data_IF_126367868673
#
_entry.id   IF_126367868673
#
_cell.length_a   1.000
_cell.length_b   1.000
_cell.length_c   1.000
_cell.angle_alpha   90.00
_cell.angle_beta   90.00
_cell.angle_gamma   90.00
#
_symmetry.space_group_name_H-M   'P 1'
#
loop_
_entity.id
_entity.type
_entity.pdbx_description
1 polymer ?
#
# COMPACT_ATOMS: atom_id res chain seq x y z
N UNK A 1 -23.46 -10.36 -54.08
CA UNK A 1 -22.57 -10.97 -53.44
C UNK A 1 -22.00 -10.39 -52.27
N UNK A 2 -22.78 -11.29 -51.12
CA UNK A 2 -22.76 -10.85 -49.69
C UNK A 2 -20.95 -10.76 -49.21
N UNK A 3 -20.70 -9.63 -48.43
CA UNK A 3 -19.08 -9.83 -48.35
C UNK A 3 -19.34 -10.26 -46.72
N UNK A 4 -19.09 -11.10 -45.88
CA UNK A 4 -19.24 -11.63 -44.39
C UNK A 4 -17.83 -10.38 -43.74
N UNK A 5 -18.71 -9.98 -42.66
CA UNK A 5 -18.15 -9.33 -41.50
C UNK A 5 -17.35 -10.21 -40.94
N UNK A 6 -15.61 -9.86 -40.70
CA UNK A 6 -14.60 -11.03 -39.73
C UNK A 6 -14.41 -9.93 -38.86
N UNK A 7 -14.95 -9.90 -37.31
CA UNK A 7 -14.98 -9.13 -36.34
C UNK A 7 -13.92 -9.75 -35.63
N UNK A 8 -12.84 -8.98 -36.01
CA UNK A 8 -11.09 -9.66 -35.03
C UNK A 8 -11.28 -8.62 -33.55
N UNK A 9 -12.26 -8.91 -33.16
CA UNK A 9 -12.21 -8.31 -31.07
C UNK A 9 -11.14 -9.19 -31.09
N UNK A 10 -9.86 -9.59 -30.81
CA UNK A 10 -8.65 -10.28 -30.65
C UNK A 10 -7.86 -8.59 -29.90
N UNK A 11 -8.61 -7.72 -28.73
CA UNK A 11 -7.82 -6.88 -28.11
C UNK A 11 -6.46 -7.68 -26.98
N UNK A 12 -5.99 -7.69 -27.57
CA UNK A 12 -4.29 -8.26 -26.39
C UNK A 12 -4.54 -7.42 -25.91
N UNK A 13 -4.75 -8.05 -24.23
CA UNK A 13 -4.91 -7.07 -23.12
C UNK A 13 -3.98 -7.50 -22.51
N UNK A 14 -2.72 -7.21 -22.99
CA UNK A 14 -1.39 -7.22 -22.06
C UNK A 14 -1.33 -6.33 -20.91
N UNK A 15 -1.72 -6.57 -20.07
CA UNK A 15 -1.76 -5.70 -18.72
C UNK A 15 -0.09 -5.35 -18.13
N UNK A 16 0.02 -4.49 -18.75
CA UNK A 16 1.83 -4.23 -18.65
C UNK A 16 2.36 -3.21 -17.06
N UNK A 17 2.89 -3.99 -16.11
CA UNK A 17 3.49 -3.02 -15.29
C UNK A 17 5.27 -2.64 -15.54
N UNK A 18 4.10 -1.26 -16.75
CA UNK A 18 5.17 -0.32 -17.18
C UNK A 18 5.83 0.64 -16.13
N UNK A 19 6.76 0.05 -16.07
CA UNK A 19 8.03 1.91 -15.30
C UNK A 19 7.14 2.49 -16.34
N UNK A 20 7.90 4.23 -15.58
CA UNK A 20 7.97 5.19 -16.44
C UNK A 20 8.27 5.40 -17.90
N UNK A 21 9.35 4.17 -18.28
CA UNK A 21 9.75 4.13 -19.64
C UNK A 21 9.35 2.77 -20.34
N UNK A 22 8.25 2.47 -19.99
CA UNK A 22 7.72 1.14 -20.88
C UNK A 22 7.99 -0.16 -20.50
N UNK A 23 9.25 -0.20 -19.62
CA UNK A 23 9.85 -1.76 -19.13
C UNK A 23 9.45 -2.18 -17.99
N UNK A 24 9.35 -3.41 -17.67
CA UNK A 24 9.00 -4.37 -17.15
C UNK A 24 9.60 -4.30 -16.07
N UNK A 25 9.03 -3.59 -14.61
CA UNK A 25 10.24 -3.24 -13.24
C UNK A 25 10.44 -4.87 -13.11
N UNK A 26 11.77 -4.76 -12.50
CA UNK A 26 12.45 -5.93 -12.07
C UNK A 26 12.62 -5.49 -10.40
N UNK A 27 12.01 -6.78 -9.94
CA UNK A 27 12.07 -6.70 -8.16
C UNK A 27 13.38 -7.82 -7.83
N UNK A 28 14.52 -7.35 -7.18
CA UNK A 28 15.05 -8.18 -6.72
C UNK A 28 14.65 -8.98 -5.02
N UNK A 29 14.89 -10.78 -5.61
CA UNK A 29 14.40 -11.71 -4.74
C UNK A 29 15.03 -12.14 -3.45
N UNK A 30 14.68 -12.59 -2.58
CA UNK A 30 15.60 -13.22 -2.16
C UNK A 30 14.88 -14.86 -1.02
N UNK A 31 16.20 -15.45 -0.64
CA UNK A 31 15.76 -16.37 0.44
C UNK A 31 16.22 -16.05 1.57
N UNK A 32 15.43 -16.49 2.56
CA UNK A 32 15.54 -16.25 4.04
C UNK A 32 16.93 -17.35 4.14
N UNK A 33 17.74 -16.67 5.09
CA UNK A 33 18.74 -17.58 5.09
C UNK A 33 18.22 -19.25 5.85
N UNK A 34 18.91 -20.30 5.65
CA UNK A 34 18.68 -21.43 5.92
C UNK A 34 18.96 -21.79 7.16
N UNK A 35 18.11 -22.45 8.43
CA UNK A 35 17.76 -22.18 9.89
C UNK A 35 18.82 -23.29 10.49
N UNK A 36 19.85 -23.32 9.97
CA UNK A 36 21.08 -23.97 10.96
C UNK A 36 20.77 -23.30 12.40
N UNK A 37 20.48 -22.34 12.93
CA UNK A 37 20.08 -21.52 14.32
C UNK A 37 18.59 -21.96 14.20
N UNK A 38 17.59 -22.19 14.07
CA UNK A 38 16.58 -22.74 14.56
C UNK A 38 16.13 -24.15 14.28
N UNK A 39 16.36 -24.99 14.74
CA UNK A 39 16.24 -26.37 14.81
C UNK A 39 15.81 -27.14 13.51
N UNK A 40 16.65 -28.39 13.13
CA UNK A 40 16.05 -29.04 11.79
C UNK A 40 15.11 -29.33 12.19
N UNK A 41 14.29 -29.03 10.69
CA UNK A 41 13.35 -30.30 9.99
C UNK A 41 12.09 -29.52 9.10
N UNK A 42 12.04 -28.24 9.43
CA UNK A 42 10.76 -28.11 8.29
C UNK A 42 11.31 -26.48 8.04
N UNK A 43 11.26 -26.33 6.98
CA UNK A 43 11.57 -24.79 6.37
C UNK A 43 10.16 -23.99 6.43
N UNK A 44 9.79 -23.42 7.11
CA UNK A 44 8.81 -22.57 7.79
C UNK A 44 8.86 -21.35 7.77
N UNK A 45 8.13 -20.84 6.85
CA UNK A 45 8.11 -19.04 6.55
C UNK A 45 8.22 -18.66 7.69
N UNK A 46 9.07 -16.95 8.33
CA UNK A 46 8.49 -16.56 9.64
C UNK A 46 7.05 -15.86 9.79
N UNK A 47 7.03 -16.32 11.42
CA UNK A 47 5.87 -15.33 11.53
C UNK A 47 5.61 -14.11 10.96
N UNK A 48 4.16 -14.03 10.05
CA UNK A 48 3.58 -12.69 9.98
C UNK A 48 4.00 -11.20 11.08
N UNK A 49 4.75 -10.39 9.76
CA UNK A 49 4.97 -9.20 11.17
C UNK A 49 6.63 -9.48 11.58
N UNK A 50 7.32 -10.44 11.12
CA UNK A 50 8.45 -10.22 11.94
C UNK A 50 9.61 -10.03 11.92
N UNK A 51 10.71 -8.76 12.17
CA UNK A 51 11.58 -8.02 11.89
C UNK A 51 12.31 -8.94 11.45
N UNK A 52 13.05 -8.87 9.93
CA UNK A 52 14.12 -9.19 9.68
C UNK A 52 14.98 -8.13 9.14
N UNK A 53 16.44 -8.55 9.41
CA UNK A 53 17.87 -7.93 9.36
C UNK A 53 17.90 -7.96 8.07
N UNK A 54 17.84 -7.53 6.90
CA UNK A 54 18.32 -7.36 5.59
C UNK A 54 19.61 -7.97 5.39
N UNK A 55 20.88 -8.15 6.07
CA UNK A 55 22.42 -8.37 6.46
C UNK A 55 22.30 -9.89 5.88
N UNK A 56 20.91 -10.58 6.60
CA UNK A 56 21.08 -12.00 6.40
C UNK A 56 20.23 -12.68 5.24
N UNK A 57 20.15 -12.11 4.63
CA UNK A 57 19.21 -12.27 3.27
C UNK A 57 19.86 -12.71 2.10
N UNK A 58 19.48 -13.63 1.34
CA UNK A 58 20.67 -14.61 0.47
C UNK A 58 20.17 -13.74 -1.31
N UNK A 59 20.08 -13.33 -1.79
CA UNK A 59 19.60 -12.88 -3.55
C UNK A 59 19.94 -13.56 -3.78
N UNK A 60 18.83 -13.80 -4.97
CA UNK A 60 18.47 -15.16 -5.77
C UNK A 60 18.74 -14.55 -7.24
N UNK A 61 18.44 -13.12 -7.67
CA UNK A 61 18.41 -12.50 -8.84
C UNK A 61 17.13 -11.49 -8.94
N UNK A 62 17.06 -11.41 -9.31
CA UNK A 62 15.52 -10.10 -10.07
C UNK A 62 14.22 -10.69 -10.89
N UNK A 63 13.84 -10.31 -10.89
CA UNK A 63 12.10 -11.23 -11.40
C UNK A 63 11.27 -9.91 -12.18
N UNK A 64 10.57 -9.72 -12.90
CA UNK A 64 8.99 -8.99 -12.82
C UNK A 64 8.40 -9.22 -11.98
N UNK A 65 7.60 -8.38 -11.59
CA UNK A 65 7.35 -8.17 -10.93
C UNK A 65 5.22 -9.01 -10.54
N UNK A 66 5.05 -9.54 -11.87
CA UNK A 66 4.04 -10.02 -11.79
C UNK A 66 4.37 -11.29 -11.61
N UNK A 67 5.84 -12.03 -12.13
CA UNK A 67 6.34 -13.25 -12.00
C UNK A 67 6.48 -13.57 -10.45
N UNK A 68 7.10 -12.57 -10.10
CA UNK A 68 7.22 -12.30 -8.24
C UNK A 68 5.91 -12.63 -7.76
N UNK A 69 4.56 -12.30 -8.00
CA UNK A 69 3.58 -12.44 -7.31
C UNK A 69 2.85 -13.56 -7.66
N UNK A 70 3.03 -13.95 -8.76
CA UNK A 70 2.77 -15.29 -9.43
C UNK A 70 3.02 -16.40 -8.68
N UNK A 71 4.53 -16.56 -8.33
CA UNK A 71 5.76 -17.43 -7.89
C UNK A 71 5.59 -17.16 -6.23
N UNK A 72 4.87 -16.09 -5.60
CA UNK A 72 5.41 -15.70 -4.21
C UNK A 72 6.54 -15.50 -3.99
N UNK A 73 7.43 -14.81 -4.75
CA UNK A 73 9.08 -14.82 -4.36
C UNK A 73 9.11 -14.17 -3.43
N UNK A 74 9.70 -13.68 -2.44
CA UNK A 74 10.02 -13.25 -1.53
C UNK A 74 11.28 -11.80 -1.96
N UNK A 75 10.22 -10.85 -1.71
CA UNK A 75 10.58 -9.72 -2.46
C UNK A 75 10.97 -8.55 -1.54
N UNK A 76 11.34 -7.13 -1.54
CA UNK A 76 10.90 -5.93 -0.82
C UNK A 76 9.93 -4.84 -1.35
N UNK A 77 9.16 -4.51 0.00
CA UNK A 77 7.90 -3.61 -0.46
C UNK A 77 8.30 -2.70 0.54
N UNK A 78 7.44 -1.37 0.59
CA UNK A 78 7.74 0.01 1.28
C UNK A 78 5.70 0.20 1.06
N UNK A 79 5.78 0.44 2.59
CA UNK A 79 4.55 0.81 3.04
C UNK A 79 4.61 2.58 3.28
N UNK A 80 4.52 3.35 2.76
CA UNK A 80 4.39 4.69 2.58
C UNK A 80 3.29 5.68 3.38
N UNK A 81 3.47 6.16 4.83
CA UNK A 81 2.83 6.62 5.25
C UNK A 81 2.85 8.44 5.05
N UNK A 82 1.87 8.84 3.89
CA UNK A 82 2.39 10.36 3.85
C UNK A 82 1.56 10.87 4.80
N UNK A 83 2.08 12.34 5.29
CA UNK A 83 1.36 13.06 6.54
C UNK A 83 1.64 14.68 5.88
N UNK A 84 0.83 15.26 6.03
CA UNK A 84 0.60 16.75 6.01
C UNK A 84 0.70 17.61 7.51
N UNK A 85 1.22 18.79 7.80
CA UNK A 85 1.31 19.97 8.79
C UNK A 85 -0.07 19.82 9.88
N UNK A 86 -1.17 19.29 8.98
CA UNK A 86 -2.46 19.28 10.10
C UNK A 86 -2.50 17.47 10.48
N UNK A 87 -1.65 16.56 10.44
CA UNK A 87 -1.32 15.11 11.31
C UNK A 87 -2.39 14.44 10.61
N UNK A 88 -2.70 14.48 8.90
CA UNK A 88 -3.59 13.76 8.55
C UNK A 88 -2.91 12.86 7.35
N UNK A 89 -3.14 11.92 6.93
CA UNK A 89 -2.76 10.84 6.72
C UNK A 89 -2.97 10.59 4.92
N UNK A 90 -2.37 10.73 3.99
CA UNK A 90 -3.32 10.16 2.43
C UNK A 90 -3.53 8.69 2.21
N UNK A 91 -4.82 8.69 2.05
CA UNK A 91 -5.10 7.80 1.71
C UNK A 91 -5.24 7.65 0.16
N UNK A 92 -5.25 6.40 -0.69
CA UNK A 92 -5.42 6.35 -2.05
C UNK A 92 -6.24 5.39 -2.38
N UNK A 93 -7.74 5.40 -3.46
CA UNK A 93 -8.62 4.39 -4.03
C UNK A 93 -7.30 4.12 -4.68
N UNK A 94 -7.06 2.93 -5.23
CA UNK A 94 -6.41 2.33 -6.22
C UNK A 94 -7.62 2.13 -7.30
N UNK A 95 -7.21 2.74 -8.94
CA UNK A 95 -7.41 2.46 -9.90
C UNK A 95 -8.13 1.15 -9.95
N UNK A 96 -9.75 0.93 -11.08
CA UNK A 96 -10.27 0.00 -11.44
C UNK A 96 -8.95 -0.76 -12.25
N UNK A 97 -7.95 -0.49 -12.95
CA UNK A 97 -7.21 -1.12 -14.05
C UNK A 97 -5.68 -1.27 -13.27
N UNK A 98 -5.69 -1.48 -12.24
CA UNK A 98 -4.89 -2.23 -11.42
C UNK A 98 -5.21 -3.49 -10.81
N UNK A 99 -3.99 -4.63 -11.33
CA UNK A 99 -3.90 -6.27 -10.77
C UNK A 99 -4.65 -6.13 -9.67
N UNK A 100 -3.60 -6.03 -8.69
CA UNK A 100 -4.15 -6.55 -7.23
C UNK A 100 -4.59 -5.20 -6.39
N UNK A 101 -5.68 -5.89 -5.90
CA UNK A 101 -6.69 -4.39 -4.86
C UNK A 101 -7.40 -3.13 -5.59
N UNK A 102 -8.14 -3.77 -6.85
CA UNK A 102 -8.82 -2.28 -7.57
C UNK A 102 -9.57 -2.08 -7.00
N UNK A 103 -10.21 -0.81 -6.53
CA UNK A 103 -11.11 -0.13 -6.58
C UNK A 103 -11.01 -0.06 -4.69
N UNK A 104 -9.72 -0.83 -3.82
CA UNK A 104 -9.64 -0.52 -2.80
C UNK A 104 -9.11 0.90 -2.23
N UNK A 105 -8.88 1.37 -0.84
CA UNK A 105 -8.32 1.95 -0.41
C UNK A 105 -7.26 1.63 0.35
N UNK A 106 -6.33 2.75 0.22
CA UNK A 106 -4.60 2.03 1.17
C UNK A 106 -4.42 3.27 0.78
N UNK A 107 -2.78 2.92 2.26
CA UNK A 107 -1.16 4.59 1.88
C UNK A 107 -1.12 3.94 0.66
N UNK A 108 0.32 4.58 0.04
CA UNK A 108 0.86 5.04 -1.08
C UNK A 108 1.84 3.45 -0.49
N UNK A 109 1.81 2.40 -1.49
CA UNK A 109 2.87 1.21 -1.24
C UNK A 109 3.47 0.85 -2.97
N UNK A 110 4.88 0.77 -2.76
CA UNK A 110 5.92 0.39 -3.73
C UNK A 110 6.73 -0.41 -3.29
N UNK A 111 7.24 -1.21 -4.53
CA UNK A 111 8.72 -2.19 -4.70
C UNK A 111 9.41 -1.28 -4.40
N UNK A 112 10.77 -2.44 -3.78
CA UNK A 112 12.01 -1.96 -4.49
C UNK A 112 12.23 -2.50 -5.73
N UNK A 113 12.60 -1.17 -7.35
CA UNK A 113 13.44 -1.77 -7.90
C UNK A 113 15.06 -2.03 -7.90
N UNK A 114 15.80 -2.39 -9.05
CA UNK A 114 16.80 -3.28 -9.25
C UNK A 114 17.57 -1.78 -9.48
N UNK A 115 16.92 -1.02 -9.97
CA UNK A 115 17.16 0.67 -10.18
C UNK A 115 17.47 1.41 -8.80
N UNK A 116 17.05 1.28 -7.66
CA UNK A 116 17.03 1.80 -6.40
C UNK A 116 18.15 1.44 -5.61
N UNK A 117 19.22 2.08 -5.52
CA UNK A 117 19.93 2.03 -4.66
C UNK A 117 20.18 2.05 -3.21
N UNK A 118 19.18 2.20 -3.03
CA UNK A 118 18.92 2.30 -1.27
C UNK A 118 17.01 2.24 -1.45
N UNK A 119 16.83 1.68 -0.01
CA UNK A 119 15.53 1.77 -0.04
C UNK A 119 14.36 3.35 0.43
N UNK A 120 15.15 4.33 0.50
CA UNK A 120 14.54 5.55 0.77
C UNK A 120 14.25 6.02 -1.01
N UNK A 121 14.96 5.87 -1.44
CA UNK A 121 15.15 6.48 -2.85
C UNK A 121 13.44 5.76 -3.91
N UNK A 122 13.36 4.34 -3.49
CA UNK A 122 12.04 3.72 -3.45
C UNK A 122 11.12 4.51 -3.17
N UNK A 123 11.04 5.08 -1.59
CA UNK A 123 9.73 5.58 -1.40
C UNK A 123 9.99 7.50 -2.18
N UNK A 124 10.96 7.41 -2.65
CA UNK A 124 11.14 8.83 -3.37
C UNK A 124 9.86 8.54 -4.57
N UNK A 125 10.49 7.88 -5.24
CA UNK A 125 10.25 7.31 -6.80
C UNK A 125 8.76 7.32 -6.48
N UNK A 126 8.26 6.36 -5.67
CA UNK A 126 6.87 6.20 -5.54
C UNK A 126 5.91 7.81 -5.30
N UNK A 127 6.41 8.57 -4.76
CA UNK A 127 6.00 9.92 -4.23
C UNK A 127 5.96 10.97 -5.72
N UNK A 128 7.33 10.42 -6.73
CA UNK A 128 7.40 10.89 -8.00
C UNK A 128 6.27 10.81 -9.19
N UNK A 129 6.18 9.43 -9.01
CA UNK A 129 5.48 8.40 -9.58
C UNK A 129 3.39 8.06 -9.54
N UNK A 130 3.19 8.45 -8.23
CA UNK A 130 1.91 8.40 -8.08
C UNK A 130 1.70 10.00 -7.06
N UNK A 131 2.23 10.04 -6.85
CA UNK A 131 1.49 11.53 -6.29
C UNK A 131 2.12 13.14 -7.38
N UNK A 132 2.78 12.64 -8.19
CA UNK A 132 2.84 13.69 -9.32
C UNK A 132 3.91 15.48 -8.45
N UNK A 133 5.26 14.37 -7.94
CA UNK A 133 6.24 15.58 -7.64
C UNK A 133 7.44 14.93 -7.66
N UNK A 134 8.80 15.85 -8.36
CA UNK A 134 9.53 15.78 -8.90
C UNK A 134 10.76 16.07 -7.54
N UNK A 135 11.57 15.13 -7.03
CA UNK A 135 12.53 15.74 -6.06
C UNK A 135 13.95 16.44 -6.77
N UNK A 136 14.59 17.77 -6.27
CA UNK A 136 15.39 18.51 -6.59
C UNK A 136 16.80 18.05 -5.32
N UNK A 137 16.73 17.03 -4.75
CA UNK A 137 18.02 17.17 -3.46
C UNK A 137 17.72 16.33 -2.99
N UNK A 138 18.50 15.59 -1.66
CA UNK A 138 18.29 14.85 -0.86
C UNK A 138 19.52 15.45 0.27
N UNK A 139 19.26 15.13 1.46
CA UNK A 139 20.26 15.60 2.38
C UNK A 139 20.12 14.15 3.22
N UNK A 140 20.75 13.18 3.64
CA UNK A 140 21.15 12.33 4.36
C UNK A 140 22.04 13.30 5.79
N UNK A 141 20.93 13.46 6.34
CA UNK A 141 21.37 14.03 7.67
C UNK A 141 21.68 12.76 8.33
N UNK A 142 23.06 13.07 9.02
CA UNK A 142 23.45 12.14 9.99
C UNK A 142 22.62 11.63 10.85
N UNK A 143 21.57 11.15 10.99
CA UNK A 143 20.63 10.42 11.80
C UNK A 143 20.06 9.05 11.09
N UNK A 144 20.40 8.65 11.89
CA UNK A 144 19.98 7.00 11.23
C UNK A 144 18.95 6.72 10.97
N UNK A 145 18.01 6.21 10.12
CA UNK A 145 16.81 6.31 9.67
C UNK A 145 15.53 7.57 9.16
N UNK A 146 16.66 9.26 9.31
CA UNK A 146 16.28 10.16 8.60
C UNK A 146 16.61 10.72 6.99
N UNK A 147 16.06 11.04 6.36
CA UNK A 147 16.53 11.93 5.25
C UNK A 147 15.56 12.81 5.11
N UNK A 148 15.89 13.91 4.45
CA UNK A 148 15.45 15.10 3.85
C UNK A 148 15.19 15.00 2.11
N UNK A 149 14.44 15.37 1.75
CA UNK A 149 14.36 15.44 0.27
C UNK A 149 13.50 16.58 -0.06
N UNK A 150 14.07 17.51 -1.21
CA UNK A 150 13.12 18.92 -1.50
C UNK A 150 11.97 18.39 -2.77
N UNK A 151 10.83 18.40 -2.74
CA UNK A 151 9.96 17.93 -3.72
C UNK A 151 8.95 19.52 -4.30
N UNK A 152 8.91 19.66 -5.61
CA UNK A 152 8.02 20.33 -6.60
C UNK A 152 7.18 19.58 -7.16
N UNK A 153 5.87 20.29 -7.07
CA UNK A 153 4.88 19.63 -8.30
C UNK A 153 5.30 19.30 -9.98
N UNK A 154 5.41 18.45 -10.33
CA UNK A 154 5.94 17.87 -11.30
C UNK A 154 5.32 18.81 -12.60
N UNK A 155 4.08 19.04 -12.30
CA UNK A 155 2.76 19.92 -13.71
C UNK A 155 3.20 21.22 -13.39
N UNK A 156 3.82 21.91 -12.37
CA UNK A 156 4.38 23.55 -12.38
C UNK A 156 5.49 23.74 -13.11
N UNK A 157 5.39 23.85 -14.34
CA UNK A 157 6.52 24.57 -15.18
C UNK A 157 6.98 25.97 -14.13
N UNK A 158 8.37 25.68 -13.95
CA UNK A 158 8.94 27.26 -13.40
C UNK A 158 9.07 28.45 -14.23
N UNK A 159 8.24 28.12 -15.22
CA UNK A 159 8.16 29.36 -15.90
C UNK A 159 7.38 30.60 -15.88
N UNK A 160 7.00 30.83 -14.66
CA UNK A 160 6.37 32.22 -14.22
C UNK A 160 7.88 33.44 -14.13
N UNK A 161 7.88 33.57 -15.73
CA UNK A 161 8.81 34.34 -16.01
C UNK A 161 7.89 35.83 -15.67
N UNK A 162 6.73 35.75 -14.95
CA UNK A 162 5.86 37.29 -14.87
C UNK A 162 6.62 38.04 -14.36
N UNK A 163 7.21 38.92 -14.74
CA UNK A 163 7.76 40.33 -13.25
C UNK A 163 6.82 39.81 -12.50
N UNK A 164 7.12 39.70 -11.14
CA UNK A 164 6.27 39.64 -9.74
C UNK A 164 5.67 38.63 -9.12
N UNK A 165 6.05 37.47 -9.89
CA UNK A 165 5.54 36.64 -8.91
C UNK A 165 6.86 35.56 -8.76
N UNK A 166 6.41 35.56 -6.95
CA UNK A 166 7.54 34.98 -6.40
C UNK A 166 7.68 33.16 -6.76
N UNK A 167 8.55 32.70 -7.07
CA UNK A 167 8.77 31.12 -7.52
C UNK A 167 8.43 30.70 -6.46
N UNK A 168 7.74 29.44 -6.54
CA UNK A 168 7.34 28.13 -5.31
C UNK A 168 8.31 27.36 -5.29
N UNK A 169 8.71 28.03 -4.24
CA UNK A 169 10.15 27.48 -3.39
C UNK A 169 9.83 25.57 -3.13
N UNK A 170 10.90 24.93 -3.52
CA UNK A 170 10.95 23.47 -2.98
C UNK A 170 10.04 23.29 -1.55
N UNK A 171 8.96 22.11 -1.56
CA UNK A 171 8.68 22.00 -0.32
C UNK A 171 9.67 21.16 0.38
N UNK A 172 10.53 21.12 1.61
CA UNK A 172 11.59 20.39 2.28
C UNK A 172 10.88 19.51 2.89
N UNK A 173 10.58 18.47 2.46
CA UNK A 173 10.11 16.59 3.37
C UNK A 173 10.73 15.92 3.91
N UNK A 174 10.68 15.44 5.19
CA UNK A 174 11.14 14.57 6.09
C UNK A 174 10.42 13.16 5.77
N UNK A 175 11.58 12.56 5.29
CA UNK A 175 11.57 10.86 5.42
C UNK A 175 11.90 10.41 6.46
N UNK A 176 11.19 9.43 7.02
CA UNK A 176 11.70 8.08 7.67
C UNK A 176 11.16 7.34 8.18
N UNK A 177 12.37 6.05 8.56
CA UNK A 177 11.90 4.78 8.69
C UNK A 177 11.29 5.10 10.06
N UNK A 178 10.27 4.22 10.12
CA UNK A 178 9.28 3.74 11.27
C UNK A 178 9.96 2.51 12.20
N UNK A 179 10.19 1.38 11.36
CA UNK A 179 10.69 0.21 11.70
C UNK A 179 12.27 -0.09 11.63
N UNK A 180 12.91 -0.01 12.55
CA UNK A 180 14.49 -0.27 11.99
C UNK A 180 14.82 -1.15 11.02
N UNK A 181 13.94 -2.58 10.86
CA UNK A 181 13.92 -3.49 10.28
C UNK A 181 12.76 -3.77 9.46
N UNK A 182 12.75 -4.03 7.57
CA UNK A 182 11.74 -4.70 7.15
C UNK A 182 11.05 -6.09 7.98
N UNK A 183 9.80 -5.48 7.91
CA UNK A 183 8.96 -6.81 8.68
C UNK A 183 8.61 -7.78 7.32
N UNK A 184 8.47 -9.12 7.72
CA UNK A 184 8.12 -10.48 6.92
C UNK A 184 6.39 -9.77 6.98
N UNK A 185 6.06 -9.74 5.65
CA UNK A 185 4.71 -9.71 5.50
C UNK A 185 4.25 -10.88 4.07
N UNK A 186 3.16 -11.55 4.64
CA UNK A 186 2.48 -12.13 3.51
C UNK A 186 1.25 -12.27 3.47
N UNK A 187 0.89 -12.24 2.28
CA UNK A 187 -0.90 -11.89 2.06
C UNK A 187 -0.77 -13.08 0.67
N UNK A 188 -1.84 -14.04 0.91
CA UNK A 188 -2.97 -14.60 -0.67
C UNK A 188 -3.77 -13.97 -0.68
N UNK A 189 -3.83 -13.54 -1.60
CA UNK A 189 -5.17 -12.83 -2.99
C UNK A 189 -5.89 -13.70 -3.18
N UNK A 190 -5.77 -14.96 -3.15
CA UNK A 190 -6.92 -16.28 -3.26
C UNK A 190 -7.05 -16.27 -4.59
N UNK A 191 -8.03 -16.89 -5.37
CA UNK A 191 -8.32 -17.15 -7.00
C UNK A 191 -8.68 -16.10 -7.73
N UNK A 192 -9.49 -15.47 -6.87
CA UNK A 192 -10.12 -14.43 -7.68
C UNK A 192 -9.02 -13.34 -8.52
N UNK A 193 -7.72 -13.61 -7.68
CA UNK A 193 -6.47 -12.84 -8.62
C UNK A 193 -5.42 -14.04 -8.99
N UNK A 194 -5.82 -14.60 -9.59
CA UNK A 194 -5.09 -16.10 -9.85
C UNK A 194 -4.21 -17.28 -8.89
N UNK A 195 -4.60 -16.45 -7.71
CA UNK A 195 -3.46 -17.21 -6.67
C UNK A 195 -2.27 -16.64 -6.37
N UNK A 196 -2.03 -14.93 -6.48
CA UNK A 196 -0.80 -14.72 -6.74
C UNK A 196 -0.79 -14.37 -5.20
N UNK A 197 0.30 -14.30 -4.66
CA UNK A 197 0.63 -14.46 -3.28
C UNK A 197 1.84 -13.17 -3.06
N UNK A 198 1.68 -12.35 -2.42
CA UNK A 198 2.67 -10.80 -1.61
C UNK A 198 3.38 -11.96 -0.70
N UNK A 199 4.70 -11.44 -1.33
CA UNK A 199 5.67 -12.22 0.21
C UNK A 199 6.76 -11.13 0.23
N UNK A 200 6.69 -10.38 1.17
CA UNK A 200 7.31 -9.09 1.03
C UNK A 200 8.17 -8.92 2.56
N UNK A 201 9.45 -8.45 2.29
CA UNK A 201 10.10 -8.17 3.36
C UNK A 201 9.65 -6.16 3.83
N UNK A 202 8.80 -5.76 3.95
CA UNK A 202 8.07 -4.81 4.20
C UNK A 202 8.86 -3.75 5.33
N UNK A 203 9.48 -2.48 4.55
CA UNK A 203 9.68 -1.37 5.18
C UNK A 203 8.51 -0.75 5.17
N UNK A 204 8.08 0.14 6.83
CA UNK A 204 7.26 1.31 7.24
C UNK A 204 8.25 2.64 6.95
N UNK A 205 6.99 3.39 6.04
CA UNK A 205 8.12 4.82 5.65
C UNK A 205 7.19 5.95 6.45
N UNK A 206 7.38 6.96 7.12
CA UNK A 206 6.51 8.19 7.38
C UNK A 206 7.45 9.32 6.56
N UNK A 207 6.51 10.04 6.11
CA UNK A 207 6.56 11.05 4.83
C UNK A 207 6.05 11.91 5.19
N UNK A 208 6.74 13.30 6.14
CA UNK A 208 5.73 14.06 6.74
C UNK A 208 6.28 15.53 5.81
N UNK A 209 5.39 16.22 5.27
CA UNK A 209 5.33 17.44 4.82
C UNK A 209 5.31 18.37 5.12
N UNK A 210 5.97 19.69 5.36
CA UNK A 210 5.66 20.47 6.42
C UNK A 210 4.36 21.49 6.25
N UNK A 211 3.45 21.56 5.20
CA UNK A 211 2.51 21.95 4.66
C UNK A 211 1.49 21.40 4.84
N UNK A 212 0.29 21.87 4.62
CA UNK A 212 -1.36 21.71 4.62
C UNK A 212 -1.55 20.91 3.50
N UNK A 213 -2.19 19.81 3.49
CA UNK A 213 -2.46 19.55 1.61
C UNK A 213 -3.47 20.29 0.91
N UNK A 214 -4.32 21.35 1.83
CA UNK A 214 -4.91 22.38 0.63
C UNK A 214 -3.73 22.98 0.39
N UNK A 215 -2.08 23.04 0.61
CA UNK A 215 -1.27 24.43 -0.02
C UNK A 215 -0.64 23.55 -1.01
N UNK A 216 -0.86 22.01 -1.45
CA UNK A 216 0.15 21.58 -2.02
C UNK A 216 -0.88 21.43 -3.86
N UNK A 217 -0.15 21.42 -4.22
CA UNK A 217 -0.54 21.07 -5.67
C UNK A 217 0.17 19.46 -6.22
N UNK A 218 -1.24 19.23 -5.77
CA UNK A 218 -1.03 17.84 -6.31
C UNK A 218 -1.46 16.82 -7.97
N UNK A 219 -0.73 16.52 -8.48
CA UNK A 219 -1.47 15.15 -9.62
C UNK A 219 -1.06 14.15 -9.62
N UNK A 220 -1.93 13.40 -9.06
CA UNK A 220 -2.41 11.68 -8.74
C UNK A 220 -2.21 11.57 -10.43
N UNK A 221 -1.71 10.10 -10.54
CA UNK A 221 -1.38 9.38 -12.08
C UNK A 221 -3.12 8.58 -12.22
N UNK A 222 -2.74 7.62 -13.14
CA UNK A 222 -3.54 6.92 -13.49
C UNK A 222 -4.26 5.45 -12.69
N UNK A 223 -2.98 4.81 -11.77
CA UNK A 223 -3.03 3.94 -10.70
C UNK A 223 -4.16 4.53 -9.51
N UNK A 224 -4.03 5.90 -9.46
CA UNK A 224 -4.85 6.38 -8.58
C UNK A 224 -6.48 7.05 -8.75
N UNK A 225 -7.59 6.29 -8.70
CA UNK A 225 -9.36 6.53 -8.91
C UNK A 225 -9.38 8.00 -7.59
N UNK A 226 -8.58 8.18 -6.79
CA UNK A 226 -8.99 9.18 -5.68
C UNK A 226 -8.63 9.37 -4.61
N UNK A 227 -8.64 10.11 -3.85
CA UNK A 227 -7.52 10.43 -2.51
C UNK A 227 -8.41 11.18 -1.65
N UNK A 228 -8.08 10.88 -0.55
CA UNK A 228 -8.83 11.28 1.10
C UNK A 228 -7.52 11.52 2.02
N UNK A 229 -7.94 12.64 2.89
CA UNK A 229 -6.64 12.94 3.89
C UNK A 229 -7.50 12.53 5.46
N UNK A 230 -7.25 12.05 6.24
CA UNK A 230 -7.50 11.32 7.42
C UNK A 230 -7.06 11.22 8.50
N UNK A 231 -7.02 12.15 9.39
CA UNK A 231 -6.56 12.19 10.80
C UNK A 231 -6.63 11.03 11.33
N UNK A 232 -5.14 11.52 12.10
CA UNK A 232 -4.09 9.98 12.58
C UNK A 232 -5.16 9.48 14.07
N UNK A 233 -6.27 10.83 14.51
CA UNK A 233 -7.05 10.04 15.25
C UNK A 233 -8.21 9.23 14.85
N UNK A 234 -8.74 9.61 13.42
CA UNK A 234 -9.84 8.90 12.73
C UNK A 234 -9.07 7.84 12.01
N UNK A 235 -8.34 7.72 11.71
CA UNK A 235 -7.33 6.11 11.05
C UNK A 235 -7.35 5.35 12.39
N UNK A 236 -6.95 5.92 13.69
CA UNK A 236 -7.17 5.26 15.00
C UNK A 236 -8.38 4.20 15.13
N UNK A 237 -9.20 4.62 15.27
CA UNK A 237 -10.72 4.90 15.62
C UNK A 237 -11.26 4.07 14.56
N UNK A 238 -10.84 4.02 12.70
CA UNK A 238 -11.11 2.87 12.08
C UNK A 238 -10.62 1.89 12.11
N UNK A 239 -9.32 1.97 12.41
CA UNK A 239 -8.48 0.70 12.38
C UNK A 239 -9.15 -0.09 13.59
N UNK A 240 -9.42 0.54 14.98
CA UNK A 240 -9.82 -0.68 16.00
C UNK A 240 -11.56 -0.86 15.58
N UNK A 241 -12.07 -0.47 15.21
CA UNK A 241 -13.68 -0.40 14.45
C UNK A 241 -13.69 -1.46 13.21
N UNK A 242 -12.68 -2.17 12.64
CA UNK A 242 -12.64 -2.81 11.75
C UNK A 242 -12.28 -3.88 12.63
N UNK A 243 -11.01 -4.34 13.20
CA UNK A 243 -10.87 -4.87 14.23
C UNK A 243 -11.75 -6.38 15.19
N UNK A 244 -13.01 -5.13 15.84
CA UNK A 244 -13.92 -5.40 16.34
C UNK A 244 -15.18 -6.40 15.08
N UNK A 245 -15.12 -5.78 13.66
CA UNK A 245 -16.02 -6.15 13.40
C UNK A 245 -15.76 -7.79 12.82
N UNK A 246 -14.59 -7.93 12.39
CA UNK A 246 -13.93 -9.21 12.11
C UNK A 246 -14.02 -9.97 13.15
N UNK A 247 -13.88 -9.67 14.83
CA UNK A 247 -13.98 -10.62 15.80
C UNK A 247 -15.85 -11.04 15.84
N UNK A 248 -16.50 -10.06 16.05
CA UNK A 248 -18.17 -10.50 15.55
C UNK A 248 -18.26 -11.57 14.76
N UNK A 249 -17.82 -11.07 14.23
CA UNK A 249 -18.40 -12.04 12.41
C UNK A 249 -17.64 -12.84 12.26
N UNK A 250 -16.44 -13.41 13.41
CA UNK A 250 -15.76 -14.98 13.46
C UNK A 250 -16.45 -15.62 14.83
N UNK A 251 -17.05 -14.25 15.33
CA UNK A 251 -17.99 -15.10 16.85
C UNK A 251 -19.14 -15.75 16.14
N UNK A 252 -20.11 -14.83 14.59
CA UNK A 252 -21.05 -15.67 14.42
C UNK A 252 -21.16 -16.77 13.56
N UNK A 253 -20.10 -16.78 12.94
CA UNK A 253 -19.96 -18.47 12.15
C UNK A 253 -19.43 -19.53 13.49
N UNK A 254 -19.73 -19.33 14.29
CA UNK A 254 -19.15 -20.19 15.50
C UNK A 254 -20.69 -20.91 15.73
N UNK A 255 -21.66 -19.63 16.03
CA UNK A 255 -22.98 -20.36 16.13
C UNK A 255 -24.15 -20.52 15.32
N UNK A 256 -23.49 -20.87 13.77
CA UNK A 256 -24.66 -21.39 12.94
C UNK A 256 -24.56 -23.10 12.60
N UNK A 257 -23.91 -23.80 13.79
CA UNK A 257 -23.52 -25.29 13.09
C UNK A 257 -24.72 -26.14 14.25
N UNK A 258 -25.05 -25.75 15.42
CA UNK A 258 -26.14 -26.29 16.15
C UNK A 258 -27.33 -25.95 16.08
N UNK A 259 -28.57 -27.09 15.14
CA UNK A 259 -30.13 -26.67 15.57
C UNK A 259 -30.78 -26.27 14.03
N UNK A 260 -30.84 -27.31 13.26
CA UNK A 260 -32.10 -27.61 12.59
C UNK A 260 -32.38 -28.88 11.65
N UNK A 261 -32.58 -29.97 12.05
CA UNK A 261 -32.83 -31.47 11.25
C UNK A 261 -33.62 -31.73 11.84
N UNK A 262 -35.08 -30.70 11.38
CA UNK A 262 -36.23 -31.14 11.22
C UNK A 262 -37.28 -30.38 10.33
N UNK A 263 -38.00 -30.65 9.84
CA UNK A 263 -39.20 -30.70 8.48
C UNK A 263 -40.30 -29.15 9.07
N UNK A 264 -40.25 -28.50 7.69
CA UNK A 264 -41.60 -28.12 7.29
C UNK A 264 -41.96 -26.64 7.38
N UNK A 265 -42.46 -25.92 6.44
CA UNK A 265 -43.58 -25.11 6.20
C UNK A 265 -43.66 -23.07 6.70
N UNK A 266 -43.75 -22.50 6.22
CA UNK A 266 -44.00 -21.29 6.40
C UNK A 266 -43.39 -19.94 6.54
N UNK A 267 -43.26 -19.01 5.78
CA UNK A 267 -42.73 -18.20 5.57
C UNK A 267 -42.95 -17.24 6.59
N UNK A 268 -41.93 -16.05 6.86
CA UNK A 268 -41.62 -15.25 7.04
C UNK A 268 -40.71 -14.03 7.13
N UNK A 269 -40.95 -13.44 6.00
CA UNK A 269 -40.00 -12.24 5.99
C UNK A 269 -39.18 -11.13 7.62
N UNK A 270 -38.61 -11.75 8.00
CA UNK A 270 -37.82 -10.67 9.56
C UNK A 270 -37.22 -9.74 8.68
N UNK A 271 -37.90 -8.24 8.63
CA UNK A 271 -37.11 -7.36 8.20
C UNK A 271 -36.82 -7.18 9.77
N UNK A 272 -34.96 -6.94 9.98
CA UNK A 272 -34.22 -6.60 10.83
C UNK A 272 -33.78 -5.22 10.29
N UNK A 273 -34.50 -4.25 10.61
CA UNK A 273 -34.07 -2.72 10.84
C UNK A 273 -33.35 -2.72 11.56
N UNK A 274 -31.92 -2.68 11.83
CA UNK A 274 -30.94 -1.72 12.53
C UNK A 274 -29.70 -1.59 11.85
N UNK A 275 -29.49 -0.95 10.56
CA UNK A 275 -28.61 -0.29 10.00
C UNK A 275 -28.57 1.23 10.02
N UNK A 276 -28.12 1.35 11.42
CA UNK A 276 -27.75 2.72 11.55
C UNK A 276 -26.57 2.68 10.33
N UNK A 277 -26.30 3.45 9.36
CA UNK A 277 -25.66 3.73 8.43
C UNK A 277 -24.89 4.80 9.26
N UNK A 278 -23.99 4.61 9.34
CA UNK A 278 -22.97 5.59 9.96
C UNK A 278 -22.12 5.71 9.26
N UNK A 279 -23.00 6.74 8.29
CA UNK A 279 -22.21 7.99 7.25
C UNK A 279 -21.44 8.94 7.82
N UNK A 280 -20.90 9.18 8.73
CA UNK A 280 -20.45 10.09 9.46
C UNK A 280 -19.42 10.24 9.54
N UNK A 281 -18.25 10.31 8.77
CA UNK A 281 -17.21 10.18 8.96
C UNK A 281 -16.10 10.35 7.56
N UNK A 282 -15.02 11.35 7.41
CA UNK A 282 -13.82 11.26 6.43
C UNK A 282 -13.04 9.86 6.32
N UNK A 283 -13.80 8.84 6.20
CA UNK A 283 -13.46 7.56 5.98
C UNK A 283 -13.27 6.48 4.69
N UNK A 284 -12.58 5.89 4.31
CA UNK A 284 -13.29 4.93 3.35
C UNK A 284 -14.65 4.31 3.69
N UNK A 285 -15.25 3.75 3.11
CA UNK A 285 -16.84 3.15 3.43
C UNK A 285 -16.40 1.72 3.81
N UNK A 286 -17.29 0.77 4.82
CA UNK A 286 -16.81 -0.15 5.15
C UNK A 286 -16.16 -1.28 4.53
N UNK A 287 -15.33 -1.65 4.47
CA UNK A 287 -14.97 -3.12 3.91
C UNK A 287 -13.95 -2.32 2.45
N UNK A 288 -13.72 -1.14 2.30
CA UNK A 288 -12.84 -0.77 1.00
C UNK A 288 -11.23 -0.90 1.05
N UNK A 289 -10.67 -1.72 2.15
CA UNK A 289 -9.58 -1.98 2.18
C UNK A 289 -8.90 -3.20 1.58
N UNK A 290 -8.13 -3.51 0.89
CA UNK A 290 -7.79 -4.34 0.10
C UNK A 290 -8.02 -5.97 1.13
N UNK A 291 -7.63 -5.88 2.35
CA UNK A 291 -7.42 -7.14 3.04
C UNK A 291 -7.00 -6.47 4.83
N UNK A 292 -7.05 -7.75 5.09
CA UNK A 292 -7.24 -7.54 6.87
C UNK A 292 -5.83 -7.69 7.19
N UNK A 293 -5.21 -8.20 6.23
CA UNK A 293 -3.63 -8.73 6.40
C UNK A 293 -2.98 -7.17 6.37
N UNK A 294 -3.21 -5.92 5.50
CA UNK A 294 -2.45 -5.24 5.54
C UNK A 294 -2.99 -4.16 6.47
N UNK A 295 -4.26 -4.28 7.16
CA UNK A 295 -4.20 -3.52 8.48
C UNK A 295 -3.48 -3.34 9.82
N UNK A 296 -2.84 -4.86 9.62
CA UNK A 296 -1.82 -5.37 10.63
C UNK A 296 -0.37 -4.16 10.51
N UNK A 297 -0.06 -3.59 9.07
CA UNK A 297 1.05 -3.00 9.02
C UNK A 297 0.49 -1.94 9.38
N UNK A 298 -0.53 -1.24 9.42
CA UNK A 298 -0.84 -0.05 9.69
C UNK A 298 -0.89 0.07 11.15
N UNK A 299 -1.47 -0.66 12.10
CA UNK A 299 -1.40 -1.05 12.96
C UNK A 299 -0.35 -0.82 14.18
N UNK A 300 1.22 -1.30 12.99
CA UNK A 300 2.32 -1.38 13.56
C UNK A 300 2.81 -0.13 13.25
N UNK A 301 2.94 0.59 12.27
CA UNK A 301 2.74 2.43 12.00
C UNK A 301 2.26 2.84 13.01
N UNK A 302 1.21 3.34 13.14
CA UNK A 302 0.23 4.34 14.20
C UNK A 302 1.12 3.90 15.62
N UNK A 303 1.28 2.56 16.19
CA UNK A 303 1.31 2.93 17.33
C UNK A 303 3.13 3.07 17.62
N UNK A 304 4.10 3.44 16.30
CA UNK A 304 5.13 3.90 16.65
C UNK A 304 4.99 5.43 16.26
N UNK A 305 4.40 6.02 15.11
CA UNK A 305 4.23 7.31 14.64
C UNK A 305 3.36 7.86 16.09
N UNK A 306 2.88 7.56 17.15
CA UNK A 306 2.49 8.15 18.03
C UNK A 306 3.78 8.44 19.38
N UNK A 307 4.27 7.27 19.09
CA UNK A 307 5.60 7.52 20.13
C UNK A 307 6.59 8.74 19.09
N UNK A 308 6.92 9.27 17.96
CA UNK A 308 7.44 10.06 17.11
C UNK A 308 7.25 11.49 17.08
N UNK A 309 5.79 11.68 17.81
CA UNK A 309 5.39 12.52 18.17
C UNK A 309 4.94 13.28 19.15
N UNK A 310 5.21 12.19 20.06
CA UNK A 310 5.39 12.73 21.84
C UNK A 310 6.86 13.26 22.16
#
# INVERSE_FOLDING_TARGET
>A
MFSSSGNDNNADQSYYYTSFNGEEELLPIYELPSRSFFSSTTTYDPPHLTPIDPSTLISKGAYPIDTVHINGYLHTGHVVFVMDASRKLLFLQRSSNVITCPNSWSVLGEHTSIDDGSPWETVIRGIEEELGFRSFGHDTTNFPMMWNADFHPSHVTSSIKTRGANPLLPIRVTIRNITEYPLYYIRHYGSRNEGRVDRQLTYLWLVYFPKKEELMSWKLDEEVANSKWISLEDVATWLSNDAANVARSRSSSYEGDEINNESSGGGAKIGGEDGKDYDDGDGPDRGDFCHETIRSLYEVALAKMVQIHM
#
